data_IF_749929002189
#
_entry.id   IF_749929002189
#
_cell.length_a   1.000
_cell.length_b   1.000
_cell.length_c   1.000
_cell.angle_alpha   90.00
_cell.angle_beta   90.00
_cell.angle_gamma   90.00
#
_symmetry.space_group_name_H-M   'P 1'
#
loop_
_entity.id
_entity.type
_entity.pdbx_description
1 polymer ?
#
# COMPACT_ATOMS: atom_id res chain seq x y z
N UNK A 1 -19.38 10.58 32.13
CA UNK A 1 -19.17 11.26 30.65
C UNK A 1 -18.36 10.22 29.56
N UNK A 2 -18.73 9.70 28.63
CA UNK A 2 -18.36 8.83 27.76
C UNK A 2 -17.37 9.60 27.30
N UNK A 3 -16.15 8.98 27.07
CA UNK A 3 -14.93 9.36 26.32
C UNK A 3 -14.68 7.93 25.31
N UNK A 4 -15.35 7.88 24.22
CA UNK A 4 -15.23 6.89 23.13
C UNK A 4 -14.03 7.17 22.25
N UNK A 5 -12.65 7.26 23.10
CA UNK A 5 -11.73 7.39 21.95
C UNK A 5 -11.82 6.20 21.32
N UNK A 6 -11.79 6.25 20.00
CA UNK A 6 -12.05 5.39 19.37
C UNK A 6 -10.84 5.56 18.48
N UNK A 7 -9.65 4.95 19.14
CA UNK A 7 -8.22 5.08 18.76
C UNK A 7 -8.18 3.97 17.36
N UNK A 8 -8.85 4.48 16.36
CA UNK A 8 -8.45 3.50 15.26
C UNK A 8 -6.95 3.26 15.34
N UNK A 9 -7.21 1.68 15.34
CA UNK A 9 -5.78 1.12 16.06
C UNK A 9 -4.95 1.37 14.40
N UNK A 10 -3.98 1.78 14.39
CA UNK A 10 -2.66 2.06 13.52
C UNK A 10 -2.21 0.81 13.39
N UNK A 11 -2.52 0.14 12.39
CA UNK A 11 -2.07 -0.99 11.59
C UNK A 11 -0.50 -1.02 11.39
N UNK A 12 -0.23 -1.55 12.72
CA UNK A 12 1.29 -1.39 12.42
C UNK A 12 2.40 -2.19 12.04
N UNK A 13 2.15 -1.92 10.57
CA UNK A 13 2.81 -3.00 9.48
C UNK A 13 4.44 -3.17 9.45
N UNK A 14 4.42 -4.50 9.90
CA UNK A 14 6.07 -4.63 10.21
C UNK A 14 6.37 -4.90 8.64
N UNK A 15 7.91 -5.13 8.14
CA UNK A 15 8.83 -5.05 7.34
C UNK A 15 8.04 -6.32 6.99
N UNK A 16 8.57 -7.66 7.46
CA UNK A 16 7.80 -8.58 6.99
C UNK A 16 6.34 -9.03 6.58
N UNK A 17 5.04 -8.00 6.94
CA UNK A 17 4.12 -7.80 6.28
C UNK A 17 4.52 -7.48 4.92
N UNK A 18 4.82 -5.82 5.10
CA UNK A 18 4.96 -5.73 3.68
C UNK A 18 5.96 -6.63 2.18
N UNK A 19 6.90 -7.05 3.17
CA UNK A 19 7.56 -7.88 1.95
C UNK A 19 6.63 -8.68 1.14
N UNK A 20 6.14 -9.21 2.49
CA UNK A 20 5.09 -10.76 2.25
C UNK A 20 3.76 -10.12 1.09
N UNK A 21 3.07 -8.56 1.37
CA UNK A 21 2.33 -8.56 0.83
C UNK A 21 2.86 -7.54 -1.13
N UNK A 22 4.29 -7.35 -0.51
CA UNK A 22 4.80 -7.20 -1.88
C UNK A 22 5.14 -8.06 -3.35
N UNK A 23 5.26 -8.93 -2.18
CA UNK A 23 5.22 -10.81 -2.95
C UNK A 23 3.84 -10.82 -4.07
N UNK A 24 3.02 -10.07 -3.86
CA UNK A 24 1.83 -10.56 -4.22
C UNK A 24 1.69 -9.77 -5.92
N UNK A 25 2.84 -8.86 -6.30
CA UNK A 25 2.86 -7.72 -7.64
C UNK A 25 4.09 -8.54 -8.35
N UNK A 26 4.15 -8.17 -9.57
CA UNK A 26 5.44 -8.40 -10.13
C UNK A 26 6.15 -6.77 -10.38
N UNK A 27 7.60 -6.95 -10.59
CA UNK A 27 8.31 -6.01 -10.58
C UNK A 27 8.25 -5.30 -11.13
N UNK A 28 8.37 -3.97 -11.94
CA UNK A 28 8.10 -3.18 -13.09
C UNK A 28 9.14 -3.53 -13.98
N UNK A 29 10.63 -3.75 -13.40
CA UNK A 29 11.58 -3.81 -14.13
C UNK A 29 11.78 -5.32 -15.20
N UNK A 30 11.72 -6.33 -14.16
CA UNK A 30 12.58 -7.79 -13.94
C UNK A 30 11.28 -9.03 -14.43
N UNK A 31 9.91 -8.21 -13.90
CA UNK A 31 8.86 -9.18 -13.91
C UNK A 31 8.96 -10.39 -12.73
N UNK A 32 9.89 -10.69 -11.96
CA UNK A 32 9.76 -11.05 -10.76
C UNK A 32 9.17 -10.59 -9.08
N UNK A 33 8.56 -11.30 -8.87
CA UNK A 33 7.95 -11.23 -7.34
C UNK A 33 8.41 -10.83 -6.45
N UNK A 34 10.28 -10.90 -6.25
CA UNK A 34 10.93 -10.82 -5.01
C UNK A 34 11.48 -9.53 -4.52
N UNK A 35 10.93 -9.20 -3.46
CA UNK A 35 11.11 -7.81 -2.77
C UNK A 35 11.75 -7.94 -1.17
N UNK A 36 12.37 -7.25 -0.58
CA UNK A 36 12.86 -6.60 0.40
C UNK A 36 12.65 -5.35 0.25
N UNK A 37 12.60 -4.79 1.87
CA UNK A 37 12.48 -3.73 2.60
C UNK A 37 14.10 -3.37 2.99
N UNK A 38 14.75 -2.52 2.48
CA UNK A 38 16.02 -1.73 3.16
C UNK A 38 15.23 -0.69 4.32
N UNK A 39 16.19 -1.62 5.66
CA UNK A 39 15.90 -1.42 6.96
C UNK A 39 16.66 0.10 7.57
N UNK A 40 17.87 0.40 6.31
CA UNK A 40 18.50 1.78 6.69
C UNK A 40 17.87 2.92 6.02
N UNK A 41 16.16 2.74 5.31
CA UNK A 41 15.25 3.75 4.96
C UNK A 41 13.86 3.13 6.18
N UNK A 42 14.02 2.42 6.80
CA UNK A 42 12.51 2.84 7.66
C UNK A 42 12.84 4.06 8.75
N UNK A 43 12.21 5.10 7.61
CA UNK A 43 12.39 6.81 8.19
C UNK A 43 11.17 6.74 9.17
N UNK A 44 10.74 7.10 10.69
CA UNK A 44 9.82 7.95 11.26
C UNK A 44 8.80 8.41 10.51
N UNK A 45 8.62 8.88 9.44
CA UNK A 45 7.77 9.15 8.87
C UNK A 45 7.21 8.80 7.92
N UNK A 46 7.25 7.23 7.99
CA UNK A 46 6.10 6.34 7.25
C UNK A 46 6.84 6.29 5.88
N UNK A 47 7.97 6.39 5.00
CA UNK A 47 8.79 6.89 4.02
C UNK A 47 9.88 5.55 3.96
N UNK A 48 9.51 4.32 3.30
CA UNK A 48 10.31 3.33 3.37
C UNK A 48 10.52 3.16 1.68
N UNK A 49 12.11 2.09 1.82
CA UNK A 49 12.41 1.58 0.46
C UNK A 49 12.45 0.21 0.13
N UNK A 50 11.80 -0.06 -1.05
CA UNK A 50 11.51 -0.85 -1.34
C UNK A 50 12.68 -1.86 -2.21
N UNK A 51 13.19 -2.79 -2.51
CA UNK A 51 14.17 -3.57 -2.98
C UNK A 51 13.59 -4.81 -3.97
N UNK A 52 13.88 -4.77 -5.25
CA UNK A 52 13.97 -6.33 -5.54
C UNK A 52 14.80 -7.01 -5.48
N UNK A 53 15.29 -8.29 -4.91
CA UNK A 53 15.73 -9.08 -5.03
C UNK A 53 16.69 -9.80 -6.54
N UNK A 54 15.74 -9.62 -7.17
CA UNK A 54 16.50 -10.44 -8.58
C UNK A 54 17.35 -9.17 -9.77
N UNK A 55 16.68 -8.01 -9.59
CA UNK A 55 17.34 -7.22 -10.37
C UNK A 55 18.01 -6.10 -9.79
N UNK A 56 17.83 -6.01 -7.94
CA UNK A 56 18.14 -4.47 -7.62
C UNK A 56 17.20 -3.30 -7.25
N UNK A 57 16.45 -3.22 -8.30
CA UNK A 57 16.01 -2.35 -8.60
C UNK A 57 15.07 -1.40 -6.86
N UNK A 58 15.23 -0.51 -6.80
CA UNK A 58 14.45 -0.18 -5.88
C UNK A 58 13.12 1.38 -6.00
N UNK A 59 12.26 1.05 -5.12
CA UNK A 59 11.29 1.87 -5.29
C UNK A 59 11.01 2.17 -3.90
N UNK A 60 9.50 3.47 -3.35
CA UNK A 60 9.27 4.05 -2.83
C UNK A 60 8.10 3.09 -2.56
N UNK A 61 7.96 2.54 -0.73
CA UNK A 61 7.12 2.79 -0.26
C UNK A 61 6.62 3.29 1.09
N UNK A 62 5.26 4.18 0.69
CA UNK A 62 4.55 4.72 1.89
C UNK A 62 3.58 4.07 2.60
N UNK A 63 3.87 3.98 4.16
CA UNK A 63 3.18 3.35 5.35
C UNK A 63 2.68 4.41 6.11
N UNK A 64 3.04 5.61 6.19
CA UNK A 64 2.59 6.52 7.12
C UNK A 64 1.20 6.93 5.49
N UNK A 65 0.19 6.35 5.43
CA UNK A 65 -1.33 6.54 5.43
C UNK A 65 -1.87 7.74 5.23
N UNK A 66 -1.84 7.94 7.01
CA UNK A 66 -2.90 8.69 7.00
C UNK A 66 -2.66 10.53 6.40
N UNK A 67 -1.08 10.30 6.44
CA UNK A 67 -0.51 11.47 5.57
C UNK A 67 -0.76 11.72 4.50
N UNK A 68 -0.81 10.55 3.62
CA UNK A 68 -1.32 10.62 2.36
C UNK A 68 -2.33 10.76 2.25
N UNK A 69 -3.20 10.37 2.76
CA UNK A 69 -5.00 10.51 2.44
C UNK A 69 -5.04 11.82 3.02
N UNK A 70 -4.60 12.68 3.86
CA UNK A 70 -5.14 14.12 4.08
C UNK A 70 -3.91 14.82 2.68
N UNK A 71 -3.08 14.46 2.18
CA UNK A 71 -2.24 15.52 0.78
C UNK A 71 -3.28 14.81 -0.32
N UNK A 72 -3.73 13.98 -0.53
CA UNK A 72 -4.39 13.26 -1.79
C UNK A 72 -6.28 12.85 -1.43
N UNK A 73 -7.21 14.28 -2.01
CA UNK A 73 -8.11 14.42 -1.35
C UNK A 73 -9.07 13.38 -2.35
N UNK A 74 -8.56 13.02 -3.74
CA UNK A 74 -9.17 12.33 -4.85
C UNK A 74 -9.15 10.32 -4.36
N UNK A 75 -8.17 10.35 -3.14
CA UNK A 75 -7.52 9.19 -3.06
C UNK A 75 -8.84 8.20 -1.81
N UNK A 76 -9.08 8.98 -0.91
CA UNK A 76 -10.16 8.23 -0.27
C UNK A 76 -11.92 8.15 -0.86
N UNK A 77 -11.89 8.95 -2.16
CA UNK A 77 -12.58 8.90 -2.78
C UNK A 77 -12.63 7.86 -3.61
N UNK A 78 -11.66 7.32 -4.46
CA UNK A 78 -11.05 6.36 -5.29
C UNK A 78 -11.13 4.68 -4.20
N UNK A 79 -10.76 4.79 -2.85
CA UNK A 79 -10.96 3.47 -2.15
C UNK A 79 -12.07 2.96 -1.95
N UNK A 80 -13.34 4.02 -1.83
CA UNK A 80 -14.79 3.55 -1.53
C UNK A 80 -14.71 2.98 -2.65
N UNK A 81 -15.17 3.21 -3.89
CA UNK A 81 -15.32 2.49 -4.89
C UNK A 81 -14.42 1.32 -5.62
N UNK A 82 -13.31 0.96 -4.88
CA UNK A 82 -12.82 0.23 -5.05
C UNK A 82 -13.59 -1.50 -4.37
N UNK A 83 -13.65 -2.47 -5.20
CA UNK A 83 -14.74 -3.60 -4.96
C UNK A 83 -14.13 -4.87 -5.30
N UNK A 84 -14.22 -5.10 -3.87
CA UNK A 84 -13.23 -6.59 -3.81
C UNK A 84 -14.01 -7.89 -4.58
N UNK A 85 -12.53 -8.32 -4.79
CA UNK A 85 -12.85 -9.70 -5.88
C UNK A 85 -13.04 -10.95 -5.49
N UNK A 86 -13.18 -10.79 -3.89
CA UNK A 86 -14.03 -12.50 -2.87
C UNK A 86 -15.50 -11.55 -2.97
N UNK A 87 -15.87 -10.86 -2.18
CA UNK A 87 -16.67 -10.82 -1.59
C UNK A 87 -18.02 -9.76 -2.82
N UNK A 88 -17.18 -8.81 -3.75
CA UNK A 88 -18.00 -7.83 -4.09
C UNK A 88 -18.49 -7.08 -3.66
N UNK A 89 -17.74 -6.31 -2.11
CA UNK A 89 -18.11 -5.43 -1.61
C UNK A 89 -17.47 -3.67 -1.70
N UNK A 90 -18.20 -3.11 -2.24
CA UNK A 90 -17.58 -1.77 -2.34
C UNK A 90 -16.83 -1.07 -1.19
N UNK A 91 -15.66 -0.30 -1.21
CA UNK A 91 -14.74 0.28 -0.05
C UNK A 91 -13.74 -0.81 0.52
N UNK A 92 -12.34 0.12 0.92
CA UNK A 92 -10.86 -0.76 1.11
C UNK A 92 -10.78 0.02 2.34
N UNK A 93 -9.55 0.48 2.88
CA UNK A 93 -8.59 0.58 3.58
C UNK A 93 -7.45 0.43 3.05
N UNK A 94 -6.68 1.77 2.85
CA UNK A 94 -5.22 1.38 2.52
C UNK A 94 -4.71 1.53 3.57
N UNK A 95 -3.53 -0.02 3.39
CA UNK A 95 -2.48 0.15 4.50
C UNK A 95 -1.24 0.22 3.81
N UNK A 96 -0.82 0.61 3.12
CA UNK A 96 0.64 1.04 2.42
C UNK A 96 0.84 0.90 0.99
N UNK A 97 0.65 1.81 0.46
CA UNK A 97 1.52 2.19 -0.95
C UNK A 97 2.99 2.06 -1.76
N UNK A 98 2.85 1.27 -2.57
CA UNK A 98 4.53 1.10 -3.32
C UNK A 98 4.16 1.61 -4.84
N UNK A 99 5.35 2.26 -5.07
CA UNK A 99 5.17 2.94 -6.30
C UNK A 99 6.55 2.32 -7.18
N UNK A 100 6.10 1.17 -8.01
CA UNK A 100 7.13 0.46 -8.38
C UNK A 100 7.84 0.75 -9.73
N UNK A 101 6.99 1.98 -10.51
CA UNK A 101 7.52 2.52 -11.44
C UNK A 101 6.80 3.89 -11.11
N UNK A 102 7.04 4.82 -12.15
CA UNK A 102 6.78 5.95 -12.55
C UNK A 102 4.41 5.82 -13.33
N UNK A 103 4.93 4.51 -13.35
CA UNK A 103 3.57 3.94 -14.42
C UNK A 103 2.95 2.83 -13.37
N UNK A 104 3.63 2.69 -12.54
CA UNK A 104 2.92 1.46 -11.97
C UNK A 104 3.21 1.82 -10.70
N UNK A 105 2.48 2.37 -9.52
CA UNK A 105 2.15 2.27 -8.49
C UNK A 105 0.90 1.49 -7.46
N UNK A 106 0.82 0.16 -7.09
CA UNK A 106 -0.25 -0.15 -6.06
C UNK A 106 -0.54 0.43 -5.17
N UNK A 107 -1.93 0.46 -4.21
CA UNK A 107 -2.30 0.25 -2.77
C UNK A 107 -2.39 -1.21 -2.86
N UNK A 108 -1.88 -1.27 -1.73
CA UNK A 108 -2.15 -2.19 -0.85
C UNK A 108 -2.91 -2.09 0.36
N UNK A 109 -4.56 -3.14 0.25
CA UNK A 109 -5.66 -2.63 0.65
C UNK A 109 -6.18 -3.86 1.55
N UNK A 110 -7.00 -3.58 2.13
CA UNK A 110 -7.83 -4.39 3.12
C UNK A 110 -9.25 -4.53 2.97
N UNK A 111 -10.13 -5.03 2.43
CA UNK A 111 -12.01 -4.94 2.25
C UNK A 111 -11.87 -4.67 3.38
N UNK A 112 -12.99 -3.69 3.56
CA UNK A 112 -13.77 -3.38 4.40
C UNK A 112 -15.12 -4.77 4.99
N UNK A 113 -15.64 -5.45 3.79
CA UNK A 113 -15.95 -5.92 4.06
C UNK A 113 -16.18 -7.72 4.91
N UNK A 114 -14.82 -8.09 3.64
CA UNK A 114 -14.57 -9.54 4.19
C UNK A 114 -12.98 -9.67 4.68
N UNK A 115 -12.41 -8.40 5.09
CA UNK A 115 -11.38 -8.37 5.37
C UNK A 115 -9.69 -8.97 4.75
N UNK A 116 -10.51 -9.06 3.78
CA UNK A 116 -9.25 -10.07 2.51
C UNK A 116 -8.70 -8.50 1.84
N UNK A 117 -7.37 -9.18 2.68
CA UNK A 117 -5.81 -8.36 2.04
C UNK A 117 -5.42 -8.83 0.34
N UNK A 118 -5.13 -7.22 -0.14
CA UNK A 118 -5.33 -7.04 -1.60
C UNK A 118 -4.85 -6.26 -2.47
N UNK A 119 -3.43 -6.43 -3.78
CA UNK A 119 -3.23 -5.54 -4.54
C UNK A 119 -4.06 -5.07 -5.39
N UNK A 120 -4.58 -3.54 -5.15
CA UNK A 120 -5.06 -2.18 -6.69
C UNK A 120 -4.05 -1.75 -6.87
N UNK A 121 -3.96 -1.96 -8.51
CA UNK A 121 -3.28 -0.67 -9.34
C UNK A 121 -3.88 0.07 -8.97
N UNK A 122 -2.73 1.58 -8.65
CA UNK A 122 -3.18 2.54 -8.61
C UNK A 122 -3.40 3.01 -9.90
N UNK A 123 -4.46 4.07 -10.33
CA UNK A 123 -4.47 4.47 -11.88
C UNK A 123 -4.30 6.24 -11.78
N UNK A 124 -3.90 6.59 -10.43
CA UNK A 124 -4.30 8.05 -10.45
C UNK A 124 -2.98 8.43 -10.53
N UNK A 125 -1.85 7.92 -10.52
CA UNK A 125 -0.41 8.84 -11.63
C UNK A 125 -0.03 7.92 -12.50
N UNK A 126 -1.14 8.34 -13.90
CA UNK A 126 -0.60 8.22 -15.40
C UNK A 126 -0.32 9.95 -15.18
N UNK A 127 0.97 10.02 -14.98
CA UNK A 127 2.00 11.02 -15.56
C UNK A 127 1.89 11.12 -17.26
N UNK A 128 1.40 11.81 -17.81
CA UNK A 128 1.06 12.15 -19.42
C UNK A 128 2.27 12.86 -19.18
#
# INVERSE_FOLDING_TARGET
>A
MKLDCSYHAMVTLTQQEVERRLGTVACAVCKRSSFAIDERFMGSDGEWRGVCRSCFYTFPVHTDVEFYLRTQPDVPLRLKEISCTACNHRGVALDFRATLSVREAYYFVTCLGCRRQFPEQSSLEAYE
#
